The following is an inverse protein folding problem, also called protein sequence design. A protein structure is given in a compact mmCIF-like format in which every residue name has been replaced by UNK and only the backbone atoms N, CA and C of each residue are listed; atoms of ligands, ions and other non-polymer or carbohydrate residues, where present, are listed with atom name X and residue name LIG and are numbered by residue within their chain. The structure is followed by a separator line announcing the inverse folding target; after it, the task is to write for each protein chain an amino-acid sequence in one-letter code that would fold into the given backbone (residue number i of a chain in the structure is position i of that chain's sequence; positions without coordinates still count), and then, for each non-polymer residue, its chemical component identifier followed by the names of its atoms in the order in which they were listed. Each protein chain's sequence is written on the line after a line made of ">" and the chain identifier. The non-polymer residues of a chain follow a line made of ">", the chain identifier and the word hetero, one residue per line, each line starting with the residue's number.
data_IF_000280367737
#
_entry.id   IF_000280367737
#
_cell.length_a   1.000
_cell.length_b   1.000
_cell.length_c   1.000
_cell.angle_alpha   90.00
_cell.angle_beta   90.00
_cell.angle_gamma   90.00
#
_symmetry.space_group_name_H-M   'P 1'
#
loop_
_entity.id
_entity.type
_entity.pdbx_description
1 polymer ?
#
# COMPACT_ATOMS: atom_id res chain seq x y z
N UNK A 1 18.29 17.78 -7.75
CA UNK A 1 17.66 16.43 -8.32
C UNK A 1 16.12 15.95 -7.56
N UNK A 2 15.40 15.32 -8.65
CA UNK A 2 14.62 14.97 -7.87
C UNK A 2 14.52 13.68 -7.23
N UNK A 3 13.25 13.55 -6.25
CA UNK A 3 13.67 12.58 -5.59
C UNK A 3 12.89 10.99 -6.26
N UNK A 4 13.46 10.51 -7.12
CA UNK A 4 12.75 9.42 -7.70
C UNK A 4 12.18 8.04 -6.84
N UNK A 5 12.98 7.51 -5.80
CA UNK A 5 12.72 6.58 -4.47
C UNK A 5 12.44 7.56 -3.43
N UNK A 6 11.84 6.58 -2.77
CA UNK A 6 11.27 7.15 -1.54
C UNK A 6 11.03 6.53 -0.49
N UNK A 7 11.95 5.89 0.34
CA UNK A 7 11.68 4.64 1.78
C UNK A 7 11.38 5.45 2.90
N UNK A 8 9.75 5.33 3.46
CA UNK A 8 9.48 5.45 4.77
C UNK A 8 8.53 4.74 5.76
N UNK A 9 9.00 4.75 6.92
CA UNK A 9 8.88 3.57 8.09
C UNK A 9 8.36 4.59 9.01
N UNK A 10 7.05 4.43 9.14
CA UNK A 10 6.12 5.01 10.22
C UNK A 10 5.99 4.15 11.53
N UNK A 11 7.32 4.36 12.53
CA UNK A 11 6.82 4.07 13.88
C UNK A 11 6.05 4.68 14.27
N UNK A 12 5.20 3.37 15.83
CA UNK A 12 3.67 3.99 16.37
C UNK A 12 3.12 5.39 17.15
N UNK A 13 4.42 6.32 17.17
CA UNK A 13 4.08 7.75 17.71
C UNK A 13 2.94 8.49 17.04
N UNK A 14 2.70 8.34 15.71
CA UNK A 14 2.16 9.39 15.08
C UNK A 14 1.08 8.75 13.52
N UNK A 15 0.36 7.71 14.20
CA UNK A 15 -0.25 7.40 13.40
C UNK A 15 -1.53 7.85 13.23
N UNK A 16 -1.64 8.61 13.54
CA UNK A 16 -3.10 9.70 12.71
C UNK A 16 -2.60 10.73 11.60
N UNK A 17 -1.52 11.56 12.15
CA UNK A 17 -1.25 12.72 11.35
C UNK A 17 0.24 12.48 10.83
N UNK A 18 1.50 11.90 11.52
CA UNK A 18 2.20 11.72 10.77
C UNK A 18 2.41 11.32 9.13
N UNK A 19 1.03 10.45 8.53
CA UNK A 19 1.10 10.00 7.24
C UNK A 19 0.61 11.19 6.55
N UNK A 20 -0.30 12.01 6.97
CA UNK A 20 -1.09 12.85 6.58
C UNK A 20 -0.07 14.07 6.20
N UNK A 21 0.75 14.59 7.10
CA UNK A 21 1.39 15.49 6.39
C UNK A 21 2.79 15.05 5.79
N UNK A 22 3.15 14.09 5.58
CA UNK A 22 4.21 13.37 4.78
C UNK A 22 3.65 13.67 3.51
N UNK A 23 2.55 13.33 3.24
CA UNK A 23 1.75 13.11 1.67
C UNK A 23 2.05 14.72 1.44
N UNK A 24 1.00 15.75 2.37
CA UNK A 24 0.72 16.83 2.00
C UNK A 24 2.52 17.76 1.96
N UNK A 25 3.64 17.31 2.62
CA UNK A 25 4.50 17.62 2.09
C UNK A 25 5.42 17.00 0.70
N UNK A 26 4.87 15.80 0.66
CA UNK A 26 5.96 15.13 -1.03
C UNK A 26 5.03 15.98 -1.81
N UNK A 27 3.65 16.18 -1.95
CA UNK A 27 2.90 16.58 -2.64
C UNK A 27 3.19 18.73 -2.74
N UNK A 28 3.09 18.90 -2.05
CA UNK A 28 4.15 20.44 -2.16
C UNK A 28 5.29 20.81 -2.61
N UNK A 29 6.11 19.69 -2.50
CA UNK A 29 7.53 19.50 -3.16
C UNK A 29 7.31 19.22 -4.76
N UNK A 30 6.36 18.74 -5.30
CA UNK A 30 6.12 18.01 -6.58
C UNK A 30 7.01 16.89 -6.47
N UNK A 31 6.79 16.26 -5.17
CA UNK A 31 7.45 14.68 -5.68
C UNK A 31 6.99 13.96 -6.44
N UNK A 32 5.43 13.68 -6.18
CA UNK A 32 4.92 12.89 -7.18
C UNK A 32 4.91 13.10 -8.65
N UNK A 33 5.27 13.86 -9.45
CA UNK A 33 5.50 14.04 -10.61
C UNK A 33 6.92 13.47 -10.98
N UNK A 34 7.92 12.90 -10.16
CA UNK A 34 8.98 12.76 -10.37
C UNK A 34 9.62 10.97 -9.59
N UNK A 35 8.28 10.61 -8.96
CA UNK A 35 8.37 9.56 -7.50
C UNK A 35 8.13 8.61 -8.56
N UNK A 36 9.50 7.28 -8.50
CA UNK A 36 9.18 6.26 -9.45
C UNK A 36 8.86 4.87 -8.65
N UNK A 37 9.81 5.10 -7.52
CA UNK A 37 9.38 4.23 -6.38
C UNK A 37 9.89 4.28 -5.18
N UNK A 38 8.51 3.91 -4.37
CA UNK A 38 7.69 3.95 -3.23
C UNK A 38 7.68 3.09 -2.23
N UNK A 39 8.62 2.86 -1.13
CA UNK A 39 8.20 1.93 -0.17
C UNK A 39 7.60 2.74 1.35
N UNK A 40 6.57 1.86 1.54
CA UNK A 40 6.07 2.52 2.90
C UNK A 40 5.79 1.09 3.78
N UNK A 41 5.99 1.11 5.26
CA UNK A 41 6.13 0.54 6.28
C UNK A 41 5.64 1.26 7.38
N UNK A 42 5.30 0.29 7.86
CA UNK A 42 4.16 0.56 9.20
C UNK A 42 2.61 -0.33 9.59
N UNK A 43 1.94 0.68 10.41
CA UNK A 43 0.58 0.98 10.65
C UNK A 43 -0.49 1.72 9.83
N UNK A 44 -1.37 1.70 8.80
CA UNK A 44 -1.93 1.86 7.65
C UNK A 44 -3.60 2.32 8.66
N UNK A 45 -3.84 3.51 9.37
CA UNK A 45 -5.15 3.52 9.49
C UNK A 45 -6.32 3.57 8.00
N UNK A 46 -7.22 2.95 8.67
CA UNK A 46 -8.57 2.84 6.77
C UNK A 46 -9.17 4.15 6.33
N UNK A 47 -9.11 5.04 7.05
CA UNK A 47 -9.63 6.17 7.24
C UNK A 47 -8.14 7.13 5.96
N UNK A 48 -6.80 6.41 6.39
CA UNK A 48 -5.46 7.34 5.82
C UNK A 48 -5.99 6.76 4.51
N UNK A 49 -6.37 5.77 4.20
CA UNK A 49 -5.75 5.29 2.72
C UNK A 49 -6.79 5.51 1.84
N UNK A 50 -8.16 5.57 2.21
CA UNK A 50 -9.15 6.90 1.04
C UNK A 50 -8.61 8.14 1.11
N UNK A 51 -8.89 8.84 2.35
CA UNK A 51 -8.26 9.97 2.24
C UNK A 51 -7.10 10.54 1.73
N UNK A 52 -5.99 9.83 1.75
CA UNK A 52 -4.62 10.38 1.33
C UNK A 52 -3.64 9.32 0.58
N UNK A 53 -3.55 8.04 0.86
CA UNK A 53 -3.04 7.07 -0.22
C UNK A 53 -3.45 6.87 -1.53
N UNK A 54 -4.75 6.55 -1.25
CA UNK A 54 -5.26 6.10 -2.92
C UNK A 54 -5.30 7.69 -3.62
N UNK A 55 -5.59 8.67 -3.55
CA UNK A 55 -5.47 9.92 -4.02
C UNK A 55 -3.95 9.80 -3.86
N UNK A 56 -2.80 9.85 -3.76
CA UNK A 56 -1.77 10.41 -3.82
C UNK A 56 -1.40 9.62 -4.63
N UNK A 57 -0.98 8.06 -4.72
CA UNK A 57 -0.95 7.10 -6.02
C UNK A 57 -1.50 7.59 -7.18
N UNK A 58 -2.43 8.08 -7.44
CA UNK A 58 -3.58 8.35 -8.54
C UNK A 58 -2.84 9.57 -9.04
N UNK A 59 -2.25 11.06 -8.16
CA UNK A 59 -1.44 11.85 -8.58
C UNK A 59 0.13 11.32 -8.81
N UNK A 60 0.32 10.17 -9.12
CA UNK A 60 1.83 9.56 -9.20
C UNK A 60 1.96 9.17 -11.03
N UNK A 61 2.39 10.47 -11.92
CA UNK A 61 2.51 9.78 -12.84
C UNK A 61 3.54 8.91 -13.63
N UNK A 62 4.17 8.74 -12.29
CA UNK A 62 5.72 8.00 -13.12
C UNK A 62 6.39 6.75 -12.21
N UNK A 63 5.28 6.63 -11.29
CA UNK A 63 5.29 5.39 -9.84
C UNK A 63 5.16 4.41 -10.56
N UNK A 64 6.45 3.73 -10.91
CA UNK A 64 5.99 1.88 -11.15
C UNK A 64 6.65 1.11 -10.72
N UNK A 65 6.99 1.30 -9.45
CA UNK A 65 7.05 0.38 -8.21
C UNK A 65 6.59 0.50 -6.66
N UNK A 66 5.83 0.26 -6.24
CA UNK A 66 4.99 0.35 -4.99
C UNK A 66 5.46 -0.92 -3.91
N UNK A 67 5.95 -0.76 -2.67
CA UNK A 67 5.84 -1.47 -1.54
C UNK A 67 5.50 -0.76 -0.28
N UNK A 68 4.04 -2.09 0.18
CA UNK A 68 3.90 -1.87 1.28
C UNK A 68 4.12 -2.84 2.37
N UNK A 69 4.63 -2.65 3.79
CA UNK A 69 4.55 -3.58 4.81
C UNK A 69 3.64 -2.53 5.41
N UNK A 70 2.22 -3.59 5.73
CA UNK A 70 1.04 -3.34 6.50
C UNK A 70 1.22 -4.23 7.94
N UNK A 71 1.13 -3.57 9.14
CA UNK A 71 0.78 -4.30 10.43
C UNK A 71 -1.12 -4.16 10.50
N UNK A 72 -1.13 -5.47 9.90
CA UNK A 72 -2.90 -6.33 10.17
C UNK A 72 -4.39 -5.52 9.76
N UNK A 73 -4.23 -5.36 9.12
CA UNK A 73 -6.06 -5.19 9.02
C UNK A 73 -6.68 -5.94 6.86
N UNK A 74 -7.35 -6.91 7.73
CA UNK A 74 -8.23 -7.24 6.22
C UNK A 74 -9.03 -6.51 5.44
N UNK A 75 -9.38 -5.59 6.30
CA UNK A 75 -10.01 -4.52 5.73
C UNK A 75 -9.31 -3.04 4.85
N UNK A 76 -7.96 -2.73 5.31
CA UNK A 76 -6.90 -1.93 4.91
C UNK A 76 -6.73 -2.97 3.73
N UNK A 77 -6.16 -3.99 3.42
CA UNK A 77 -5.35 -4.31 2.05
C UNK A 77 -7.01 -4.98 1.11
N UNK A 78 -8.48 -5.23 1.52
CA UNK A 78 -9.52 -5.28 0.87
C UNK A 78 -9.55 -3.71 -0.34
N UNK A 79 -9.87 -2.70 1.17
CA UNK A 79 -9.80 -1.41 0.80
C UNK A 79 -8.91 -0.71 -1.08
N UNK A 80 -7.68 -1.16 -0.61
CA UNK A 80 -6.41 -1.06 -1.62
C UNK A 80 -6.79 -1.95 -2.75
N UNK A 81 -7.03 -3.27 -2.68
CA UNK A 81 -7.22 -3.54 -3.83
C UNK A 81 -8.05 -3.46 -4.90
N UNK A 82 -9.47 -3.32 -4.02
CA UNK A 82 -10.96 -3.16 -4.70
C UNK A 82 -10.09 -1.37 -5.61
N UNK A 83 -9.62 0.05 -4.63
CA UNK A 83 -9.67 0.95 -4.93
C UNK A 83 -8.42 0.85 -6.42
N UNK A 84 -7.72 -0.53 -7.06
CA UNK A 84 -6.69 -0.30 -7.93
C UNK A 84 -7.42 -1.42 -9.26
N UNK A 85 -8.63 -1.98 -8.66
CA UNK A 85 -9.37 -2.95 -9.46
C UNK A 85 -10.23 -2.02 -10.48
N UNK A 86 -11.10 -1.08 -9.42
CA UNK A 86 -11.80 0.31 -10.12
C UNK A 86 -11.26 1.33 -10.86
N UNK A 87 -10.12 1.58 -10.38
CA UNK A 87 -8.92 2.71 -10.90
C UNK A 87 -7.53 2.54 -10.57
N UNK A 88 -7.37 1.68 -12.26
CA UNK A 88 -5.53 1.48 -11.47
C UNK A 88 -4.52 2.67 -11.31
N UNK A 89 -3.64 2.77 -10.86
CA UNK A 89 -2.82 3.84 -11.07
C UNK A 89 -1.86 3.80 -12.39
N UNK A 90 -2.05 5.36 -13.38
CA UNK A 90 -1.78 4.99 -14.62
C UNK A 90 -0.02 3.95 -14.97
N UNK A 91 0.54 4.39 -14.17
CA UNK A 91 2.04 4.20 -14.07
C UNK A 91 2.68 3.11 -13.14
N UNK A 92 1.79 2.49 -12.99
CA UNK A 92 2.06 1.43 -11.76
C UNK A 92 2.22 -0.22 -12.43
N UNK A 93 3.39 -0.47 -12.19
CA UNK A 93 4.05 -1.88 -13.22
C UNK A 93 4.01 -2.92 -12.02
N UNK A 94 4.49 -2.93 -10.53
CA UNK A 94 4.68 -3.61 -9.78
C UNK A 94 4.26 -3.15 -8.56
N UNK A 95 3.39 -4.11 -7.68
CA UNK A 95 3.04 -4.22 -6.08
C UNK A 95 3.85 -4.81 -5.02
N UNK A 96 4.10 -4.45 -3.97
CA UNK A 96 4.62 -5.71 -3.54
C UNK A 96 3.64 -5.16 -1.78
N UNK A 97 2.67 -5.84 -1.35
CA UNK A 97 2.05 -6.07 -0.17
C UNK A 97 2.82 -6.77 1.33
N UNK A 98 3.47 -7.14 1.93
CA UNK A 98 3.90 -7.44 2.51
C UNK A 98 2.52 -7.34 3.87
N UNK A 99 1.86 -8.55 4.24
CA UNK A 99 1.09 -7.90 5.46
C UNK A 99 1.27 -8.82 7.05
N UNK A 100 1.50 -8.19 8.30
CA UNK A 100 1.89 -9.00 9.03
C UNK A 100 1.21 -8.85 10.19
N UNK A 101 1.52 -9.61 11.27
CA UNK A 101 0.46 -9.69 12.41
C UNK A 101 -0.91 -10.32 11.69
N UNK A 102 -0.70 -10.90 11.47
CA UNK A 102 -2.37 -11.91 10.59
C UNK A 102 -2.50 -12.85 11.60
N UNK A 103 -4.09 -12.61 12.06
CA UNK A 103 -4.46 -13.92 13.03
C UNK A 103 -4.53 -14.98 12.05
N UNK A 104 -4.81 -16.09 12.68
CA UNK A 104 -5.27 -17.44 12.36
C UNK A 104 -6.73 -17.55 11.72
N UNK A 105 -7.68 -16.68 12.07
CA UNK A 105 -8.63 -16.43 12.05
C UNK A 105 -8.72 -15.38 10.32
N UNK A 106 -8.14 -14.35 10.45
CA UNK A 106 -7.99 -13.60 9.50
C UNK A 106 -7.21 -14.15 8.09
N UNK A 107 -6.37 -14.89 8.36
CA UNK A 107 -5.82 -15.45 7.25
C UNK A 107 -6.53 -16.22 5.87
N UNK A 108 -7.38 -17.47 6.42
CA UNK A 108 -7.88 -17.39 5.30
C UNK A 108 -9.11 -16.63 4.59
N UNK A 109 -9.76 -15.42 5.26
CA UNK A 109 -9.89 -14.30 4.53
C UNK A 109 -9.02 -13.58 3.52
N UNK A 110 -7.85 -13.21 4.28
CA UNK A 110 -6.62 -12.69 3.19
C UNK A 110 -6.32 -13.54 2.38
N UNK A 111 -6.17 -14.35 2.11
CA UNK A 111 -5.79 -15.59 1.40
C UNK A 111 -6.82 -15.69 0.17
N UNK A 112 -8.25 -15.72 0.69
CA UNK A 112 -9.31 -15.61 -0.53
C UNK A 112 -9.46 -14.58 -1.17
N UNK A 113 -8.89 -13.13 -0.28
CA UNK A 113 -9.23 -12.24 -1.09
C UNK A 113 -7.79 -11.87 -2.07
N UNK A 114 -6.58 -12.38 -1.77
CA UNK A 114 -5.57 -12.26 -2.66
C UNK A 114 -5.82 -13.44 -3.70
N UNK A 115 -6.78 -14.39 -3.61
CA UNK A 115 -6.80 -15.63 -4.81
C UNK A 115 -7.89 -14.92 -5.76
N UNK A 116 -8.76 -14.12 -5.24
CA UNK A 116 -9.30 -13.27 -6.05
C UNK A 116 -8.93 -12.02 -6.86
N UNK A 117 -8.44 -11.25 -6.21
CA UNK A 117 -7.90 -9.92 -6.91
C UNK A 117 -6.54 -10.01 -7.58
N UNK A 118 -5.16 -10.88 -7.31
CA UNK A 118 -4.18 -10.73 -7.87
C UNK A 118 -4.46 -11.13 -9.19
N UNK A 119 -4.92 -12.20 -9.83
CA UNK A 119 -5.15 -12.57 -11.09
C UNK A 119 -5.96 -11.97 -11.92
N UNK A 120 -6.94 -10.48 -11.22
CA UNK A 120 -7.76 -9.61 -11.97
C UNK A 120 -7.07 -8.36 -12.10
N UNK A 121 -5.92 -8.50 -11.17
CA UNK A 121 -4.73 -7.22 -11.45
C UNK A 121 -3.74 -7.51 -12.39
N UNK A 122 -3.26 -8.40 -12.41
CA UNK A 122 -2.58 -9.26 -13.00
C UNK A 122 -2.90 -9.27 -14.42
N UNK A 123 -4.17 -9.46 -14.79
CA UNK A 123 -4.84 -9.06 -16.37
C UNK A 123 -5.15 -7.65 -16.72
N UNK A 124 -5.18 -6.66 -15.44
CA UNK A 124 -5.36 -5.51 -16.07
C UNK A 124 -3.60 -4.70 -16.40
N UNK A 125 -2.61 -5.54 -15.82
CA UNK A 125 -1.03 -5.22 -16.49
C UNK A 125 -0.60 -4.38 -15.18
N UNK A 126 -1.05 -5.23 -14.18
CA UNK A 126 -0.46 -4.45 -12.47
C UNK A 126 0.03 -5.99 -12.10
N UNK A 127 1.43 -6.10 -12.01
CA UNK A 127 1.88 -7.06 -11.25
C UNK A 127 2.04 -6.91 -9.77
N UNK A 128 0.95 -7.91 -8.96
CA UNK A 128 0.87 -7.71 -7.91
C UNK A 128 1.30 -9.25 -6.91
N UNK A 129 1.99 -8.44 -6.03
CA UNK A 129 2.65 -10.11 -4.98
C UNK A 129 1.99 -9.66 -4.04
N UNK A 130 1.29 -10.35 -3.30
CA UNK A 130 0.63 -10.59 -1.46
C UNK A 130 1.58 -11.42 -0.61
N UNK A 131 2.39 -11.03 0.11
CA UNK A 131 2.92 -11.88 1.18
C UNK A 131 1.95 -11.76 2.73
N UNK A 132 1.68 -12.94 3.02
CA UNK A 132 0.79 -12.73 4.60
C UNK A 132 1.57 -13.57 5.32
N UNK A 133 2.42 -12.99 6.97
CA UNK A 133 3.34 -13.49 7.56
C UNK A 133 1.81 -13.70 8.73
N UNK A 134 2.02 -14.72 9.08
CA UNK A 134 0.77 -15.39 10.75
C UNK A 134 1.61 -14.71 12.25
N UNK A 135 0.88 -14.44 12.90
CA UNK A 135 1.35 -13.72 14.51
C UNK A 135 1.14 -15.42 15.45
N UNK A 136 2.45 -15.90 15.07
CA UNK A 136 2.67 -17.51 15.83
C UNK A 136 2.46 -16.96 17.32
N UNK A 137 1.70 -17.39 17.82
CA UNK A 137 2.15 -17.49 18.86
C UNK A 137 2.87 -18.40 19.67
N UNK A 138 4.05 -18.15 20.63
CA UNK A 138 4.68 -19.39 20.98
C UNK A 138 3.67 -19.56 22.56
N UNK A 139 3.03 -20.67 22.37
CA UNK A 139 2.63 -21.38 23.82
C UNK A 139 3.72 -21.75 24.83
#
# INVERSE_FOLDING_TARGET
>A
MPITRLEYIIDGLDEETGPVLLFDHLLSCNTNDHLVTLHLEGMWPIQLLSSTFIPFFQSCKKLKCLKLFIISSTSVTDLLLKSWQENPPESLEEVIIDVSNVNEDDYPILMNLTTEYVPLLELAGLNLKVNLHIQRTIN
#
